data_IF_185841652890
#
_entry.id   IF_185841652890
#
_cell.length_a   1.000
_cell.length_b   1.000
_cell.length_c   1.000
_cell.angle_alpha   90.00
_cell.angle_beta   90.00
_cell.angle_gamma   90.00
#
_symmetry.space_group_name_H-M   'P 1'
#
loop_
_entity.id
_entity.type
_entity.pdbx_description
1 polymer ?
#
# COMPACT_ATOMS: atom_id res chain seq x y z
N UNK A 1 -12.65 -24.41 -1.39
CA UNK A 1 -12.91 -22.80 -2.05
C UNK A 1 -12.09 -22.41 -0.92
N UNK A 2 -10.35 -22.52 -1.30
CA UNK A 2 -9.44 -21.78 -0.24
C UNK A 2 -10.29 -19.81 0.08
N UNK A 3 -10.42 -20.07 1.44
CA UNK A 3 -10.73 -18.54 2.22
C UNK A 3 -9.08 -18.32 2.29
N UNK A 4 -9.10 -16.88 1.16
CA UNK A 4 -7.95 -16.08 1.34
C UNK A 4 -8.82 -15.52 2.41
N UNK A 5 -8.62 -15.13 3.60
CA UNK A 5 -8.50 -14.65 5.03
C UNK A 5 -7.07 -13.86 4.85
N UNK A 6 -7.01 -12.77 4.08
CA UNK A 6 -5.83 -11.47 3.75
C UNK A 6 -5.27 -11.58 4.92
N UNK A 7 -3.96 -12.52 4.82
CA UNK A 7 -3.09 -12.33 5.99
C UNK A 7 -2.56 -10.91 6.08
N UNK A 8 -2.26 -10.55 7.28
CA UNK A 8 -1.87 -9.84 7.79
C UNK A 8 -0.62 -9.65 7.20
N UNK A 9 -0.41 -9.32 6.05
CA UNK A 9 0.85 -9.06 5.19
C UNK A 9 0.88 -7.12 5.33
N UNK A 10 2.49 -7.14 5.49
CA UNK A 10 2.73 -5.41 5.69
C UNK A 10 2.04 -5.15 4.17
N UNK A 11 1.26 -3.66 4.21
CA UNK A 11 1.21 -2.92 3.24
C UNK A 11 2.39 -2.28 2.51
N UNK A 12 2.46 -3.32 1.51
CA UNK A 12 3.20 -2.85 0.58
C UNK A 12 3.37 -1.68 -0.23
N UNK A 13 4.38 -1.06 -1.28
CA UNK A 13 3.89 -0.15 -2.02
C UNK A 13 2.45 -0.03 -3.29
N UNK A 14 2.79 -1.34 -3.45
CA UNK A 14 1.78 -1.79 -4.89
C UNK A 14 0.46 -1.50 -4.40
N UNK A 15 0.24 -2.14 -2.99
CA UNK A 15 -0.93 -2.05 -2.04
C UNK A 15 -1.42 -0.57 -2.28
N UNK A 16 -0.65 0.08 -1.73
CA UNK A 16 -0.51 1.98 -1.62
C UNK A 16 -0.89 2.55 -2.92
N UNK A 17 -0.48 2.12 -4.06
CA UNK A 17 -1.14 2.48 -5.38
C UNK A 17 -2.31 1.78 -5.97
N UNK A 18 -2.69 0.58 -5.84
CA UNK A 18 -4.03 0.22 -6.79
C UNK A 18 -5.27 0.93 -5.26
N UNK A 19 -4.92 0.66 -4.03
CA UNK A 19 -5.82 1.44 -2.94
C UNK A 19 -6.49 3.21 -3.42
N UNK A 20 -5.38 3.87 -3.50
CA UNK A 20 -5.60 5.04 -3.96
C UNK A 20 -6.20 5.14 -5.42
N UNK A 21 -6.33 3.73 -6.24
CA UNK A 21 -6.82 3.97 -7.70
C UNK A 21 -5.58 4.61 -8.85
N UNK A 22 -4.67 4.00 -8.60
CA UNK A 22 -3.54 4.68 -9.09
C UNK A 22 -2.99 2.89 -9.85
N UNK A 23 -2.13 3.11 -11.37
CA UNK A 23 -1.72 1.89 -11.76
C UNK A 23 -0.43 1.66 -10.83
N UNK A 24 0.29 0.31 -10.76
CA UNK A 24 1.72 0.22 -10.38
C UNK A 24 2.67 0.18 -11.34
N UNK A 25 2.67 1.80 -11.73
CA UNK A 25 3.66 2.31 -12.63
C UNK A 25 5.10 2.60 -11.96
N UNK A 26 6.44 2.72 -12.22
CA UNK A 26 7.56 3.06 -11.40
C UNK A 26 7.55 4.13 -10.67
N UNK A 27 7.07 5.09 -11.65
CA UNK A 27 6.59 6.59 -10.55
C UNK A 27 5.60 6.23 -9.50
N UNK A 28 4.74 5.65 -9.65
CA UNK A 28 3.30 5.85 -8.81
C UNK A 28 4.11 4.92 -7.67
N UNK A 29 4.65 3.59 -7.90
CA UNK A 29 5.71 2.77 -6.82
C UNK A 29 6.69 3.34 -6.12
N UNK A 30 7.61 4.79 -6.58
CA UNK A 30 8.20 5.55 -5.79
C UNK A 30 7.58 6.88 -5.11
N UNK A 31 6.72 6.77 -5.30
CA UNK A 31 5.53 7.83 -4.72
C UNK A 31 4.93 6.99 -3.28
N UNK A 32 4.66 5.93 -3.72
CA UNK A 32 4.10 5.13 -2.29
C UNK A 32 5.55 4.97 -1.90
N UNK A 33 6.77 4.31 -2.08
CA UNK A 33 7.26 3.65 -1.32
C UNK A 33 7.77 5.42 -0.23
N UNK A 34 7.88 6.63 -0.93
CA UNK A 34 8.07 7.85 -0.28
C UNK A 34 7.22 8.28 1.12
N UNK A 35 6.20 7.36 0.42
CA UNK A 35 4.60 7.84 1.71
C UNK A 35 5.12 7.17 2.70
N UNK A 36 5.44 5.91 2.56
CA UNK A 36 5.78 4.84 3.36
C UNK A 36 6.73 4.78 4.08
N UNK A 37 8.23 5.86 3.64
CA UNK A 37 9.09 6.15 4.58
C UNK A 37 8.89 7.00 5.03
N UNK A 38 8.20 8.56 4.73
CA UNK A 38 7.78 9.49 5.59
C UNK A 38 6.44 9.48 6.29
N UNK A 39 5.63 8.60 5.91
CA UNK A 39 4.36 8.67 7.23
C UNK A 39 4.48 7.33 8.21
N UNK A 40 5.50 6.67 7.78
CA UNK A 40 5.69 5.07 8.44
C UNK A 40 4.64 4.48 8.22
N UNK A 41 4.65 2.92 7.69
CA UNK A 41 3.62 2.09 7.52
C UNK A 41 2.66 1.70 8.45
N UNK A 42 2.61 2.08 9.89
CA UNK A 42 1.39 2.63 10.57
C UNK A 42 0.67 3.52 10.37
N UNK A 43 1.19 4.37 10.03
CA UNK A 43 0.00 5.86 9.59
C UNK A 43 -0.46 5.83 7.76
N UNK A 44 -0.24 5.05 7.51
CA UNK A 44 -0.32 4.52 6.33
C UNK A 44 -1.90 3.89 5.78
N UNK A 45 -2.08 2.65 7.12
CA UNK A 45 -2.99 2.06 7.86
C UNK A 45 -4.13 2.66 7.87
N UNK A 46 -4.10 4.22 8.48
CA UNK A 46 -4.99 5.06 9.16
C UNK A 46 -5.37 6.04 7.75
N UNK A 47 -4.81 5.84 7.09
CA UNK A 47 -4.92 6.83 5.78
C UNK A 47 -5.70 6.47 4.55
N UNK A 48 -5.24 5.03 4.66
CA UNK A 48 -6.47 4.33 3.42
C UNK A 48 -7.34 3.89 4.36
N UNK A 49 -8.80 4.28 3.97
CA UNK A 49 -10.17 3.90 4.43
C UNK A 49 -10.30 2.55 4.17
#
# INVERSE_FOLDING_TARGET
MELYTGSERPFDAEDLVRASGREPTPQSLEWAQRLIEEKGRAAIERYLP
#
